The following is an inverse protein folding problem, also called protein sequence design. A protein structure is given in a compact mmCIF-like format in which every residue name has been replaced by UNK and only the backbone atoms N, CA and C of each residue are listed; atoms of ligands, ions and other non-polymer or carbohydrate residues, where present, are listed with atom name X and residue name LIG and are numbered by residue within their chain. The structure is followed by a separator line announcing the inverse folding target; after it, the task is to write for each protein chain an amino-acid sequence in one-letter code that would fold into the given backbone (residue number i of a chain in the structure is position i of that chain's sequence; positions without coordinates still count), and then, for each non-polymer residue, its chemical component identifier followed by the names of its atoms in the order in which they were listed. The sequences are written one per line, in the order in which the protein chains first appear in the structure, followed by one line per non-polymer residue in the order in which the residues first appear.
data_IF_150377288342
#
_entry.id   IF_150377288342
#
_cell.length_a   1.000
_cell.length_b   1.000
_cell.length_c   1.000
_cell.angle_alpha   90.00
_cell.angle_beta   90.00
_cell.angle_gamma   90.00
#
_symmetry.space_group_name_H-M   'P 1'
#
loop_
_entity.id
_entity.type
_entity.pdbx_description
1 polymer ?
#
# COMPACT_ATOMS: atom_id res chain seq x y z
N UNK A 1 -18.90 -6.91 -33.07
CA UNK A 1 -17.42 -6.60 -32.82
C UNK A 1 -17.05 -6.51 -31.50
N UNK A 2 -16.96 -7.31 -30.73
CA UNK A 2 -16.36 -7.53 -29.03
C UNK A 2 -16.09 -6.56 -29.31
N UNK A 3 -16.05 -5.58 -28.11
CA UNK A 3 -15.09 -4.01 -27.50
C UNK A 3 -14.08 -5.07 -26.68
N UNK A 4 -12.55 -4.93 -27.89
CA UNK A 4 -11.63 -5.40 -27.06
C UNK A 4 -10.91 -4.95 -26.12
N UNK A 5 -11.39 -4.76 -24.86
CA UNK A 5 -10.89 -3.81 -24.04
C UNK A 5 -9.08 -3.47 -23.85
N UNK A 6 -8.87 -2.36 -23.72
CA UNK A 6 -7.63 -2.28 -23.93
C UNK A 6 -6.75 -2.68 -22.66
N UNK A 7 -5.57 -3.19 -23.17
CA UNK A 7 -4.73 -4.05 -22.57
C UNK A 7 -4.09 -3.36 -21.45
N UNK A 8 -3.91 -1.91 -20.83
CA UNK A 8 -3.51 -1.18 -19.72
C UNK A 8 -5.28 -1.24 -18.30
N UNK A 9 -5.66 -1.49 -19.53
CA UNK A 9 -7.40 -1.80 -18.03
C UNK A 9 -7.16 -3.51 -17.41
N UNK A 10 -6.44 -4.37 -18.39
CA UNK A 10 -6.21 -5.55 -17.95
C UNK A 10 -5.80 -5.82 -16.69
N UNK A 11 -6.05 -6.65 -15.74
CA UNK A 11 -5.18 -6.71 -14.61
C UNK A 11 -4.23 -7.36 -14.91
N UNK A 12 -3.09 -7.74 -13.98
CA UNK A 12 -2.32 -8.11 -14.12
C UNK A 12 -2.22 -10.12 -14.24
N UNK A 13 -3.09 -10.12 -13.80
CA UNK A 13 -3.09 -11.96 -13.88
C UNK A 13 -3.82 -12.05 -15.29
N UNK A 14 -4.93 -11.29 -15.44
CA UNK A 14 -5.52 -11.23 -16.85
C UNK A 14 -4.71 -11.36 -18.26
N UNK A 15 -4.17 -10.46 -18.19
CA UNK A 15 -2.94 -10.09 -18.79
C UNK A 15 -1.80 -11.17 -19.10
N UNK A 16 -1.27 -11.21 -18.06
CA UNK A 16 -0.72 -12.74 -18.27
C UNK A 16 -1.32 -14.00 -19.09
N UNK A 17 -2.78 -14.13 -18.48
CA UNK A 17 -3.18 -15.18 -19.56
C UNK A 17 -3.44 -15.02 -20.24
N UNK A 18 -3.34 -14.08 -21.01
CA UNK A 18 -3.95 -13.44 -22.18
C UNK A 18 -2.19 -13.60 -23.49
N UNK A 19 -1.24 -13.18 -22.62
CA UNK A 19 0.38 -13.47 -23.00
C UNK A 19 0.37 -14.81 -23.64
N UNK A 20 0.31 -15.23 -22.29
CA UNK A 20 0.45 -17.32 -22.35
C UNK A 20 -0.39 -17.75 -23.52
N UNK A 21 -1.77 -17.60 -23.33
CA UNK A 21 -2.24 -17.69 -24.99
C UNK A 21 -2.14 -17.17 -26.33
N UNK A 22 -1.09 -16.17 -25.86
CA UNK A 22 -0.59 -15.80 -27.65
C UNK A 22 -1.74 -14.16 -27.93
N UNK A 23 -2.76 -14.25 -27.33
CA UNK A 23 -3.47 -13.55 -27.71
C UNK A 23 -3.12 -11.92 -27.10
N UNK A 24 -2.27 -11.52 -26.54
CA UNK A 24 -1.77 -10.00 -26.09
C UNK A 24 -0.26 -10.53 -26.15
N UNK A 25 0.92 -9.62 -26.71
CA UNK A 25 2.49 -10.00 -26.25
C UNK A 25 2.39 -8.68 -25.14
N UNK A 26 3.60 -8.99 -24.30
CA UNK A 26 4.12 -8.42 -23.41
C UNK A 26 4.32 -7.04 -23.97
N UNK A 27 5.11 -7.18 -24.90
CA UNK A 27 5.50 -5.51 -25.65
C UNK A 27 4.43 -4.76 -25.57
N UNK A 28 2.82 -5.40 -26.59
CA UNK A 28 1.60 -4.45 -26.41
C UNK A 28 1.06 -4.09 -25.51
N UNK A 29 1.36 -5.01 -24.33
CA UNK A 29 0.60 -4.08 -22.80
C UNK A 29 1.17 -2.99 -22.66
N UNK A 30 3.04 -3.15 -22.40
CA UNK A 30 3.96 -2.31 -21.87
C UNK A 30 3.41 -0.96 -22.59
N UNK A 31 3.16 -1.10 -24.08
CA UNK A 31 2.95 -0.05 -24.77
C UNK A 31 1.70 0.88 -24.77
N UNK A 32 0.60 -0.15 -24.00
CA UNK A 32 -0.48 0.04 -23.92
C UNK A 32 -0.43 1.23 -22.55
N UNK A 33 0.16 0.49 -21.88
CA UNK A 33 0.32 1.23 -20.25
C UNK A 33 0.98 2.77 -20.63
N UNK A 34 1.96 2.75 -21.07
CA UNK A 34 2.98 4.08 -21.49
C UNK A 34 2.10 4.97 -22.44
N UNK A 35 1.18 4.43 -22.98
CA UNK A 35 -0.07 5.49 -23.62
C UNK A 35 -0.99 5.64 -23.06
N UNK A 36 -1.06 5.19 -21.95
CA UNK A 36 -2.23 5.52 -20.81
C UNK A 36 -1.29 6.67 -19.63
N UNK A 37 -0.39 6.12 -19.71
CA UNK A 37 0.47 7.17 -18.61
C UNK A 37 0.35 8.29 -19.60
N UNK A 38 1.14 8.50 -20.65
CA UNK A 38 1.32 10.10 -21.28
C UNK A 38 0.26 10.64 -21.49
N UNK A 39 -0.57 9.93 -21.60
CA UNK A 39 -2.79 10.44 -21.53
C UNK A 39 -2.98 11.51 -20.24
N UNK A 40 -2.31 10.80 -19.14
CA UNK A 40 -3.04 10.74 -17.95
C UNK A 40 -1.78 11.67 -16.96
N UNK A 41 -1.17 11.67 -16.97
CA UNK A 41 0.42 11.74 -16.12
C UNK A 41 0.02 13.17 -16.46
N UNK A 42 -0.08 14.45 -17.34
CA UNK A 42 -0.40 15.53 -16.87
C UNK A 42 -1.53 16.25 -16.09
N UNK A 43 -2.17 15.39 -16.06
CA UNK A 43 -3.67 15.78 -14.95
C UNK A 43 -3.42 14.97 -13.44
N UNK A 44 -2.61 13.86 -13.51
CA UNK A 44 -2.75 13.36 -12.39
C UNK A 44 -1.15 12.90 -11.81
N UNK A 45 -0.01 13.58 -12.19
CA UNK A 45 1.21 13.42 -11.79
C UNK A 45 0.99 12.59 -10.69
N UNK A 46 1.24 11.21 -11.00
CA UNK A 46 1.57 9.96 -10.41
C UNK A 46 3.23 9.87 -10.40
N UNK A 47 3.74 10.03 -11.17
CA UNK A 47 5.19 9.76 -12.01
C UNK A 47 6.32 10.61 -11.43
N UNK A 48 7.10 10.44 -10.76
CA UNK A 48 8.67 10.95 -10.36
C UNK A 48 9.86 10.96 -11.43
N UNK A 49 9.44 9.63 -11.73
CA UNK A 49 10.24 9.55 -12.85
C UNK A 49 9.64 8.24 -14.29
N UNK A 50 9.98 8.01 -15.01
CA UNK A 50 9.72 7.14 -16.05
C UNK A 50 11.13 6.35 -16.49
N UNK A 51 10.72 5.35 -16.70
CA UNK A 51 11.70 4.33 -17.42
C UNK A 51 11.57 3.97 -18.93
N UNK A 52 12.61 4.90 -19.91
CA UNK A 52 12.26 5.84 -21.18
C UNK A 52 12.74 4.44 -22.24
N UNK A 53 13.19 3.41 -21.09
CA UNK A 53 13.80 1.97 -22.00
C UNK A 53 13.16 0.57 -22.02
N UNK A 54 11.78 0.94 -21.11
CA UNK A 54 11.27 0.06 -20.24
C UNK A 54 10.57 -1.37 -22.07
N UNK A 55 10.26 -0.36 -23.11
CA UNK A 55 10.00 -1.24 -24.56
C UNK A 55 11.10 -2.06 -24.75
N UNK A 56 12.36 -1.44 -25.00
CA UNK A 56 13.44 -1.94 -25.72
C UNK A 56 13.88 -3.21 -24.47
N UNK A 57 13.47 -2.99 -23.62
CA UNK A 57 14.10 -4.20 -22.57
C UNK A 57 13.18 -5.06 -22.84
N UNK A 58 11.61 -4.74 -22.78
CA UNK A 58 10.80 -6.36 -22.93
C UNK A 58 10.78 -6.96 -24.51
N UNK A 59 11.00 -6.01 -25.61
CA UNK A 59 11.80 -6.59 -26.68
C UNK A 59 12.91 -7.60 -26.45
N UNK A 60 13.57 -7.36 -25.50
CA UNK A 60 14.88 -7.60 -25.51
C UNK A 60 14.40 -9.31 -24.99
N UNK A 61 13.84 -8.73 -23.47
CA UNK A 61 13.72 -10.46 -22.97
C UNK A 61 12.46 -11.21 -24.00
N UNK A 62 11.76 -10.67 -24.73
CA UNK A 62 11.01 -11.54 -25.23
C UNK A 62 11.98 -11.96 -26.47
N UNK A 63 12.63 -12.00 -27.33
CA UNK A 63 13.40 -12.28 -28.00
C UNK A 63 14.29 -13.45 -27.70
N UNK A 64 14.78 -13.46 -26.16
CA UNK A 64 15.55 -14.25 -25.57
C UNK A 64 14.19 -15.28 -25.16
N UNK A 65 12.89 -15.40 -25.03
CA UNK A 65 11.96 -16.10 -24.61
C UNK A 65 11.87 -16.16 -23.17
N UNK A 66 12.33 -15.35 -22.63
CA UNK A 66 11.91 -14.87 -21.07
C UNK A 66 11.23 -15.21 -20.22
N UNK A 67 10.69 -14.98 -18.88
CA UNK A 67 9.47 -14.51 -18.23
C UNK A 67 8.55 -13.48 -18.82
N UNK A 68 7.26 -13.78 -19.12
CA UNK A 68 6.60 -12.18 -19.90
C UNK A 68 7.05 -11.16 -18.73
N UNK A 69 6.88 -9.73 -19.26
CA UNK A 69 7.29 -8.95 -18.55
C UNK A 69 5.90 -8.56 -18.25
N UNK A 70 5.84 -8.04 -16.55
CA UNK A 70 4.82 -7.51 -15.93
C UNK A 70 5.03 -6.18 -16.01
N UNK A 71 3.94 -5.02 -16.18
CA UNK A 71 4.60 -3.78 -16.38
C UNK A 71 4.18 -3.53 -14.63
N UNK A 72 4.95 -2.82 -13.75
CA UNK A 72 4.87 -2.65 -12.34
C UNK A 72 6.11 -0.86 -12.17
N UNK A 73 4.72 0.06 -11.48
CA UNK A 73 5.01 0.98 -10.54
C UNK A 73 6.26 0.64 -9.53
N UNK A 74 7.08 1.81 -9.04
CA UNK A 74 7.94 1.48 -7.79
C UNK A 74 8.10 3.11 -7.21
N UNK A 75 7.51 3.01 -6.02
CA UNK A 75 7.49 3.94 -5.23
C UNK A 75 8.73 4.75 -4.65
N UNK A 76 9.30 5.97 -4.94
CA UNK A 76 10.62 6.83 -5.04
C UNK A 76 11.06 6.93 -4.17
N UNK A 77 10.75 5.95 -3.08
CA UNK A 77 12.08 5.54 -2.12
C UNK A 77 12.41 4.41 -1.69
N UNK A 78 12.32 3.45 -3.42
CA UNK A 78 13.10 2.29 -3.37
C UNK A 78 13.85 2.42 -4.62
N UNK A 79 14.63 1.60 -4.16
CA UNK A 79 15.84 1.58 -5.54
C UNK A 79 15.99 0.69 -6.53
N UNK A 80 15.60 1.14 -8.07
CA UNK A 80 15.88 0.80 -9.35
C UNK A 80 16.91 0.57 -9.73
N UNK A 81 17.80 -0.24 -9.95
CA UNK A 81 18.90 0.23 -11.13
C UNK A 81 18.57 1.03 -12.60
N UNK A 82 19.48 1.57 -12.70
CA UNK A 82 19.22 2.74 -13.63
C UNK A 82 17.63 4.02 -13.76
N UNK A 83 17.70 3.72 -12.78
CA UNK A 83 16.69 5.09 -12.30
C UNK A 83 16.65 5.68 -10.96
N UNK A 84 16.72 7.35 -11.41
CA UNK A 84 17.08 8.07 -10.02
C UNK A 84 15.86 7.69 -8.88
N UNK A 85 16.62 7.81 -7.37
CA UNK A 85 15.83 8.02 -6.38
C UNK A 85 16.07 9.14 -5.42
N UNK A 86 14.88 10.26 -5.84
CA UNK A 86 14.80 11.48 -5.59
C UNK A 86 13.95 11.71 -4.42
N UNK A 87 13.46 10.48 -3.55
CA UNK A 87 12.44 10.47 -2.31
C UNK A 87 11.07 11.53 -1.80
N UNK A 88 11.05 11.97 -2.97
CA UNK A 88 10.02 13.02 -2.66
C UNK A 88 10.68 14.60 -2.51
N UNK A 89 12.09 14.88 -2.79
CA UNK A 89 12.98 16.09 -2.52
C UNK A 89 13.80 16.52 -3.60
N UNK A 90 14.12 17.74 -3.36
CA UNK A 90 14.79 18.08 -4.83
C UNK A 90 16.43 18.64 -4.67
N UNK A 91 16.79 18.09 -3.86
CA UNK A 91 18.43 17.98 -3.16
C UNK A 91 19.07 16.94 -2.71
N UNK A 92 18.02 15.38 -3.63
CA UNK A 92 18.94 14.28 -3.82
C UNK A 92 19.85 14.56 -4.85
N UNK A 93 20.76 13.35 -5.23
CA UNK A 93 21.27 13.61 -6.86
C UNK A 93 20.35 12.81 -7.90
N UNK A 94 20.16 13.35 -9.01
CA UNK A 94 19.04 12.82 -10.07
C UNK A 94 19.83 11.82 -10.81
N UNK A 95 21.41 11.27 -10.43
CA UNK A 95 21.64 10.14 -11.19
C UNK A 95 21.04 9.05 -11.41
N UNK A 96 21.06 8.40 -12.02
CA UNK A 96 20.44 7.15 -12.04
C UNK A 96 21.36 6.08 -11.04
N UNK A 97 20.59 5.40 -10.07
CA UNK A 97 21.38 4.41 -8.96
C UNK A 97 22.16 3.42 -9.80
N UNK A 98 23.08 2.81 -9.35
CA UNK A 98 23.84 1.79 -10.12
C UNK A 98 23.74 0.02 -9.27
N UNK A 99 22.53 0.18 -8.46
CA UNK A 99 22.38 -0.81 -7.38
C UNK A 99 20.69 -1.04 -7.23
N UNK A 100 19.87 -1.89 -7.31
CA UNK A 100 18.74 -2.13 -6.82
C UNK A 100 18.48 -2.63 -5.12
N UNK A 101 17.36 -2.36 -4.95
CA UNK A 101 16.35 -2.73 -3.55
C UNK A 101 16.46 -4.36 -4.11
N UNK A 102 16.73 -5.13 -3.13
CA UNK A 102 16.80 -7.02 -2.65
C UNK A 102 14.72 -7.66 -3.45
N UNK A 103 14.54 -6.98 -2.95
CA UNK A 103 12.56 -7.02 -3.93
C UNK A 103 12.51 -6.61 -5.08
N UNK A 104 13.18 -5.66 -5.32
CA UNK A 104 13.66 -5.01 -6.98
C UNK A 104 14.03 -6.06 -7.63
N UNK A 105 15.53 -6.56 -7.54
CA UNK A 105 16.35 -7.59 -7.94
C UNK A 105 15.55 -8.94 -8.24
N UNK A 106 14.65 -9.37 -7.25
CA UNK A 106 13.60 -10.61 -7.20
C UNK A 106 12.41 -10.67 -8.17
N UNK A 107 12.09 -9.28 -8.37
CA UNK A 107 10.76 -8.94 -8.94
C UNK A 107 11.20 -9.05 -10.97
N UNK A 108 12.71 -8.34 -10.79
CA UNK A 108 13.20 -8.33 -12.30
C UNK A 108 13.78 -9.86 -13.10
N UNK A 109 14.05 -10.64 -11.75
CA UNK A 109 14.62 -12.07 -12.16
C UNK A 109 12.62 -12.77 -12.35
N UNK A 110 12.16 -12.33 -11.58
CA UNK A 110 10.67 -13.10 -12.29
C UNK A 110 9.80 -12.36 -13.26
N UNK A 111 10.38 -11.70 -13.97
CA UNK A 111 9.91 -10.38 -15.54
C UNK A 111 9.56 -9.42 -15.47
N UNK A 112 9.47 -8.76 -14.05
CA UNK A 112 8.74 -7.68 -13.67
C UNK A 112 9.46 -6.64 -14.52
N UNK A 113 8.45 -5.45 -15.20
CA UNK A 113 9.02 -4.29 -16.28
C UNK A 113 8.65 -3.26 -15.37
N UNK A 114 9.78 -2.61 -14.56
CA UNK A 114 9.43 -1.42 -14.17
C UNK A 114 9.31 -0.25 -15.02
N UNK A 115 8.15 0.18 -14.87
CA UNK A 115 7.39 1.50 -16.02
C UNK A 115 8.33 3.02 -15.58
N UNK A 116 8.70 3.08 -13.89
CA UNK A 116 9.27 4.25 -13.36
C UNK A 116 9.12 4.17 -12.08
N UNK A 117 9.36 5.25 -11.61
CA UNK A 117 9.24 5.82 -10.38
C UNK A 117 7.83 6.79 -9.56
N UNK A 118 7.29 6.07 -9.00
CA UNK A 118 6.02 7.13 -8.49
C UNK A 118 6.60 7.67 -7.43
N UNK A 119 5.43 8.97 -7.54
CA UNK A 119 5.49 10.14 -6.76
C UNK A 119 5.51 9.43 -5.06
N UNK A 120 5.92 10.03 -3.99
CA UNK A 120 6.28 10.08 -2.74
C UNK A 120 5.80 11.12 -2.29
N UNK A 121 5.54 11.42 -0.97
CA UNK A 121 5.65 12.18 -0.13
C UNK A 121 7.01 12.55 0.65
N UNK A 122 7.54 13.65 0.51
CA UNK A 122 9.17 13.92 1.24
C UNK A 122 9.42 12.71 2.63
N UNK A 123 10.77 12.62 2.03
CA UNK A 123 11.05 11.33 2.41
C UNK A 123 10.52 10.22 3.09
N UNK A 124 9.30 9.94 2.16
CA UNK A 124 7.87 9.04 2.65
C UNK A 124 7.16 9.72 3.76
N UNK A 125 7.43 10.75 4.15
CA UNK A 125 6.72 11.12 5.26
C UNK A 125 5.23 11.86 4.72
N UNK A 126 4.72 12.99 5.61
CA UNK A 126 3.51 13.39 4.97
C UNK A 126 3.31 14.90 4.50
N UNK A 127 4.75 15.55 3.94
CA UNK A 127 4.57 16.46 3.39
C UNK A 127 4.00 15.93 1.52
N UNK A 128 2.97 16.68 1.26
CA UNK A 128 2.66 16.00 -0.45
C UNK A 128 3.51 16.46 -1.17
N UNK A 129 3.40 15.13 -2.09
CA UNK A 129 3.64 15.29 -3.69
C UNK A 129 2.70 15.89 -4.17
N UNK A 130 3.26 16.19 -5.87
CA UNK A 130 2.46 16.93 -6.74
C UNK A 130 1.15 15.67 -7.15
N UNK A 131 1.12 14.56 -6.76
CA UNK A 131 -0.14 13.81 -7.42
C UNK A 131 -1.17 13.89 -7.04
N UNK A 132 -2.54 13.94 -7.42
CA UNK A 132 -3.91 14.30 -7.43
C UNK A 132 -4.51 12.93 -7.54
N UNK A 133 -5.65 13.15 -6.87
CA UNK A 133 -6.92 11.48 -6.75
C UNK A 133 -7.10 11.77 -8.34
N UNK A 134 -7.17 10.32 -8.55
CA UNK A 134 -8.02 10.06 -9.92
C UNK A 134 -9.35 10.07 -10.03
N UNK A 135 -9.52 10.40 -8.89
CA UNK A 135 -11.59 9.91 -8.89
C UNK A 135 -12.13 11.60 -8.78
N UNK A 136 -11.10 12.35 -7.98
CA UNK A 136 -11.56 14.04 -8.48
C UNK A 136 -10.17 14.33 -8.15
N UNK A 137 -9.80 15.23 -9.52
CA UNK A 137 -8.21 15.60 -8.68
C UNK A 137 -8.12 17.00 -7.96
N UNK A 138 -9.36 17.50 -7.14
CA UNK A 138 -9.42 18.48 -6.14
C UNK A 138 -8.91 17.69 -5.09
N UNK A 139 -8.84 16.86 -5.06
CA UNK A 139 -8.77 15.82 -3.65
C UNK A 139 -7.31 15.05 -3.43
N UNK A 140 -7.43 14.79 -2.58
CA UNK A 140 -6.04 13.96 -2.02
C UNK A 140 -5.90 12.64 -2.45
N UNK A 141 -4.91 12.31 -3.30
CA UNK A 141 -4.56 10.84 -3.02
C UNK A 141 -4.02 9.86 -2.19
N UNK A 142 -4.09 10.89 -1.37
CA UNK A 142 -3.38 9.96 -0.20
C UNK A 142 -2.30 10.33 0.18
N UNK A 143 -0.85 9.31 0.57
CA UNK A 143 0.28 8.86 1.13
C UNK A 143 0.34 8.39 2.06
N UNK A 144 2.08 7.75 2.26
CA UNK A 144 2.96 8.42 1.35
C UNK A 144 3.45 7.85 0.08
N UNK A 145 2.55 6.54 -0.36
CA UNK A 145 2.55 6.02 -1.94
C UNK A 145 1.56 6.39 -2.21
N UNK A 146 1.44 8.07 -2.40
CA UNK A 146 0.46 8.86 -3.14
C UNK A 146 0.72 8.29 -4.86
N UNK A 147 1.49 8.70 -5.16
CA UNK A 147 1.59 7.83 -6.84
C UNK A 147 1.76 6.47 -7.49
N UNK A 148 2.07 5.65 -5.99
CA UNK A 148 1.41 4.28 -6.29
C UNK A 148 -0.20 3.78 -6.61
N UNK A 149 -0.69 4.80 -5.29
CA UNK A 149 -2.45 4.51 -5.42
C UNK A 149 -2.74 4.72 -6.96
N UNK A 150 -2.67 6.42 -7.19
CA UNK A 150 -3.49 7.04 -8.14
C UNK A 150 -3.00 6.31 -9.52
N UNK A 151 -1.84 5.77 -9.93
CA UNK A 151 -1.43 5.06 -11.03
C UNK A 151 -1.90 3.87 -11.20
N UNK A 152 -2.07 2.79 -9.91
CA UNK A 152 -3.39 1.89 -10.13
C UNK A 152 -4.53 2.49 -10.40
N UNK A 153 -5.10 3.38 -9.53
CA UNK A 153 -6.20 3.63 -10.13
C UNK A 153 -6.89 4.30 -11.42
N UNK A 154 -5.62 5.02 -11.72
CA UNK A 154 -6.07 5.28 -13.31
C UNK A 154 -5.85 4.43 -14.51
N UNK A 155 -5.46 3.28 -14.11
CA UNK A 155 -5.07 2.20 -14.97
C UNK A 155 -4.26 2.61 -15.53
N UNK A 156 -2.92 3.02 -15.10
CA UNK A 156 -1.49 3.53 -15.71
C UNK A 156 -0.67 2.32 -15.77
N UNK A 157 -0.79 1.45 -14.77
CA UNK A 157 -0.51 0.36 -14.34
C UNK A 157 -1.27 -1.04 -13.94
N UNK A 158 -1.42 -2.43 -13.40
CA UNK A 158 -1.79 -2.82 -13.01
C UNK A 158 -1.47 -2.97 -11.50
N UNK A 159 -0.07 -3.01 -11.28
CA UNK A 159 0.65 -3.04 -10.04
C UNK A 159 1.56 -2.19 -9.42
N UNK A 160 1.85 -1.68 -8.42
CA UNK A 160 2.62 -0.56 -7.72
C UNK A 160 3.29 -1.12 -6.52
N UNK A 161 4.41 -1.12 -6.18
CA UNK A 161 5.00 -1.23 -5.10
C UNK A 161 4.90 0.06 -4.01
N UNK A 162 4.38 -0.09 -2.77
CA UNK A 162 4.39 0.94 -1.71
C UNK A 162 5.32 0.82 -0.67
N UNK A 163 5.29 1.56 0.39
CA UNK A 163 5.94 1.45 1.44
C UNK A 163 5.22 1.95 2.52
N UNK A 164 4.70 1.12 3.81
CA UNK A 164 3.88 1.36 4.90
C UNK A 164 4.75 2.06 6.97
N UNK A 165 4.89 3.12 6.86
CA UNK A 165 5.89 3.09 8.33
C UNK A 165 4.15 2.97 9.14
N UNK A 166 3.34 4.09 8.91
CA UNK A 166 1.74 4.51 9.67
C UNK A 166 0.82 3.71 9.00
N UNK A 167 0.12 4.29 7.21
CA UNK A 167 -1.17 4.31 6.53
C UNK A 167 -0.63 4.32 5.21
N UNK A 168 0.40 3.87 4.86
CA UNK A 168 1.20 4.58 3.50
C UNK A 168 1.04 4.17 2.32
N UNK A 169 -0.10 3.06 2.68
CA UNK A 169 -0.10 1.86 1.46
C UNK A 169 -1.92 1.55 1.78
N UNK A 170 -2.56 1.83 3.27
CA UNK A 170 -3.55 0.99 3.13
C UNK A 170 -4.72 2.55 3.14
N UNK A 171 -4.26 3.65 3.52
CA UNK A 171 -4.91 4.89 3.35
C UNK A 171 -5.08 5.49 1.80
N UNK A 172 -3.82 5.80 0.90
CA UNK A 172 -3.86 6.21 -0.18
C UNK A 172 -4.48 4.96 -1.30
N UNK A 173 -4.54 3.79 -1.17
CA UNK A 173 -5.72 2.37 -1.68
C UNK A 173 -6.74 2.83 -1.48
N UNK A 174 -6.96 3.31 -0.02
CA UNK A 174 -8.79 3.95 0.19
C UNK A 174 -9.31 5.37 -0.35
N UNK A 175 -8.10 6.09 -0.79
CA UNK A 175 -8.70 7.33 -0.96
C UNK A 175 -8.62 6.78 -2.89
N UNK A 176 -8.07 6.23 -3.22
CA UNK A 176 -7.88 6.30 -4.50
C UNK A 176 -9.02 5.02 -5.21
N UNK A 177 -9.60 4.20 -3.93
CA UNK A 177 -10.02 3.19 -4.34
C UNK A 177 -9.63 2.22 -5.36
N UNK A 178 -7.97 1.28 -4.89
CA UNK A 178 -7.90 0.09 -5.16
C UNK A 178 -7.51 -0.50 -3.76
N UNK A 179 -6.75 -1.70 -4.14
CA UNK A 179 -6.76 -2.59 -3.10
C UNK A 179 -5.14 -1.88 -2.86
N UNK A 180 -4.73 -2.01 -1.60
CA UNK A 180 -4.37 -1.94 -0.69
C UNK A 180 -3.50 -3.03 0.51
N UNK A 181 -2.30 -4.03 0.33
CA UNK A 181 -1.75 -4.61 0.64
C UNK A 181 -0.43 -4.54 1.64
N UNK A 182 -0.89 -4.45 2.87
CA UNK A 182 0.40 -4.49 3.62
C UNK A 182 0.61 -5.85 4.39
N UNK A 183 1.96 -6.60 4.04
CA UNK A 183 2.11 -8.22 4.56
C UNK A 183 2.41 -7.82 6.06
N UNK A 184 2.90 -9.38 6.63
CA UNK A 184 3.15 -9.51 7.68
C UNK A 184 4.28 -8.81 7.56
N UNK A 185 4.75 -8.08 9.04
CA UNK A 185 6.37 -7.23 9.16
C UNK A 185 7.68 -8.37 8.85
N UNK A 186 8.43 -7.68 8.06
CA UNK A 186 9.44 -8.72 7.45
C UNK A 186 9.10 -9.52 6.36
N UNK A 187 7.98 -9.57 5.66
CA UNK A 187 7.52 -10.72 5.24
C UNK A 187 8.58 -10.54 3.51
N UNK A 188 8.84 -9.31 3.37
CA UNK A 188 9.64 -8.82 1.61
C UNK A 188 10.99 -7.82 2.42
N UNK A 189 12.04 -8.57 1.22
CA UNK A 189 13.29 -7.93 1.64
C UNK A 189 13.12 -6.20 1.42
N UNK A 190 14.13 -5.39 2.12
CA UNK A 190 13.71 -4.01 2.55
C UNK A 190 15.48 -3.02 2.17
N UNK A 191 15.77 -4.09 1.50
CA UNK A 191 17.08 -3.42 1.28
C UNK A 191 16.89 -2.62 -0.32
N UNK A 192 17.70 -1.39 0.07
CA UNK A 192 17.48 -0.55 -1.37
C UNK A 192 16.35 0.39 -1.16
N UNK A 193 15.71 0.04 0.12
CA UNK A 193 14.46 1.29 0.47
C UNK A 193 14.98 2.12 1.42
N UNK A 194 14.34 3.58 1.73
CA UNK A 194 14.67 4.32 2.37
C UNK A 194 13.97 3.92 3.57
N UNK A 195 14.88 3.82 4.84
CA UNK A 195 13.87 3.24 5.79
C UNK A 195 13.80 4.73 7.15
N UNK A 196 12.39 4.80 7.16
CA UNK A 196 11.07 5.70 8.44
C UNK A 196 11.56 5.48 10.02
N UNK A 197 10.84 3.81 9.41
CA UNK A 197 10.74 3.30 11.16
C UNK A 197 11.33 1.73 10.72
N UNK A 198 12.86 1.25 11.19
CA UNK A 198 13.05 0.14 10.61
C UNK A 198 12.40 -1.08 10.97
N UNK A 199 11.72 -0.38 12.46
CA UNK A 199 11.03 -1.82 13.63
C UNK A 199 9.73 -2.31 12.82
N UNK A 200 9.45 -1.01 11.98
CA UNK A 200 7.80 -0.97 11.72
C UNK A 200 7.26 -1.25 9.89
N UNK A 201 8.97 -0.62 9.39
CA UNK A 201 8.35 -0.18 8.34
C UNK A 201 8.32 -1.44 7.25
N UNK A 202 7.31 -1.55 6.52
CA UNK A 202 6.39 -2.93 5.37
C UNK A 202 6.44 -2.25 4.24
N UNK A 203 7.32 -3.01 3.10
CA UNK A 203 7.05 -2.81 1.29
C UNK A 203 5.68 -3.61 1.84
N UNK A 204 4.89 -2.70 0.56
CA UNK A 204 3.70 -3.16 0.29
C UNK A 204 3.24 -2.85 -0.84
N UNK A 205 1.88 -3.77 -1.35
CA UNK A 205 1.46 -3.49 -2.65
C UNK A 205 0.12 -3.08 -2.75
N UNK A 206 0.29 -2.63 -4.29
CA UNK A 206 -1.46 -2.14 -4.65
C UNK A 206 -1.29 -1.99 -6.17
N UNK A 207 -2.67 -2.92 -5.86
CA UNK A 207 -3.59 -3.78 -7.37
C UNK A 207 -5.36 -3.59 -7.45
N UNK A 208 -5.32 -3.99 -8.55
CA UNK A 208 -6.52 -3.74 -8.85
C UNK A 208 -7.27 -5.16 -8.58
N UNK A 209 -6.63 -6.01 -8.46
CA UNK A 209 -7.43 -7.34 -7.76
C UNK A 209 -6.46 -7.99 -6.65
N UNK A 210 -7.50 -8.78 -6.01
CA UNK A 210 -6.63 -9.24 -4.61
C UNK A 210 -5.80 -10.60 -5.74
N UNK A 211 -6.06 -11.23 -6.76
CA UNK A 211 -5.22 -11.95 -7.48
C UNK A 211 -3.90 -11.42 -7.63
N UNK A 212 -4.16 -10.10 -8.46
CA UNK A 212 -2.84 -9.55 -8.49
C UNK A 212 -1.79 -9.32 -7.55
N UNK A 213 -2.48 -9.24 -5.91
CA UNK A 213 -1.82 -9.06 -4.87
C UNK A 213 -0.90 -10.52 -4.68
N UNK A 214 -1.84 -11.44 -4.77
CA UNK A 214 -0.76 -12.59 -4.31
C UNK A 214 0.05 -13.45 -5.39
N UNK A 215 -0.54 -12.88 -6.63
CA UNK A 215 0.54 -12.53 -7.85
C UNK A 215 1.92 -12.26 -7.17
N UNK A 216 2.40 -10.76 -7.08
CA UNK A 216 2.88 -10.04 -6.55
C UNK A 216 3.87 -10.50 -5.48
N UNK A 217 2.89 -11.05 -4.75
CA UNK A 217 3.37 -11.49 -2.82
C UNK A 217 3.74 -12.74 -3.43
N UNK A 218 3.45 -13.79 -4.36
CA UNK A 218 4.01 -15.08 -4.53
C UNK A 218 6.05 -14.81 -5.34
N UNK A 219 5.57 -13.86 -6.20
CA UNK A 219 6.75 -13.54 -7.00
C UNK A 219 8.01 -12.80 -5.59
N UNK A 220 7.26 -11.91 -4.63
CA UNK A 220 8.17 -11.42 -3.77
C UNK A 220 8.65 -12.45 -2.58
N UNK A 221 8.36 -13.32 -2.88
CA UNK A 221 8.47 -14.65 -1.50
C UNK A 221 9.33 -15.85 -1.60
N UNK A 222 9.53 -15.62 -3.44
CA UNK A 222 9.93 -16.59 -4.42
C UNK A 222 9.82 -17.99 -4.51
N UNK A 223 8.14 -17.58 -4.32
CA UNK A 223 7.40 -19.07 -4.51
C UNK A 223 6.66 -19.28 -5.56
N UNK A 224 5.81 -20.39 -5.73
CA UNK A 224 5.37 -21.05 -7.19
C UNK A 224 3.94 -20.16 -7.19
N UNK A 225 4.06 -19.32 -8.72
CA UNK A 225 2.47 -19.19 -8.89
C UNK A 225 1.35 -19.97 -8.58
N UNK A 226 0.84 -19.74 -7.28
CA UNK A 226 -0.47 -20.83 -7.41
C UNK A 226 -1.35 -19.26 -7.19
N UNK A 227 -2.89 -20.08 -7.87
CA UNK A 227 -4.10 -19.04 -7.38
C UNK A 227 -4.66 -19.32 -6.12
N UNK A 228 -5.09 -18.25 -5.69
CA UNK A 228 -5.57 -17.80 -4.17
C UNK A 228 -6.57 -18.56 -4.39
N UNK A 229 -6.89 -19.88 -3.84
CA UNK A 229 -8.56 -20.38 -3.55
C UNK A 229 -9.14 -19.63 -2.51
N UNK A 230 -10.66 -19.31 -2.27
CA UNK A 230 -11.20 -18.52 -1.67
C UNK A 230 -11.35 -19.14 -0.42
N UNK A 231 -11.59 -19.01 0.94
CA UNK A 231 -11.48 -19.43 1.75
C UNK A 231 -12.68 -20.00 1.84
N UNK A 232 -13.04 -21.23 2.53
CA UNK A 232 -14.50 -21.68 3.02
C UNK A 232 -14.83 -20.47 4.02
N UNK A 233 -15.94 -19.86 3.45
CA UNK A 233 -15.75 -18.75 4.50
C UNK A 233 -17.30 -18.94 5.63
N UNK A 234 -17.64 -20.31 5.59
CA UNK A 234 -18.96 -20.70 6.46
C UNK A 234 -18.65 -20.98 8.14
N UNK A 235 -16.98 -20.61 8.40
CA UNK A 235 -16.18 -21.35 9.53
C UNK A 235 -15.74 -19.74 9.97
N UNK A 236 -15.09 -18.57 9.27
CA UNK A 236 -14.61 -17.67 9.50
C UNK A 236 -15.12 -16.70 10.69
N UNK A 237 -14.35 -16.31 11.75
CA UNK A 237 -14.97 -15.07 12.52
C UNK A 237 -14.35 -13.46 12.04
N UNK A 238 -15.21 -13.02 11.95
CA UNK A 238 -15.10 -11.18 11.86
C UNK A 238 -15.39 -10.55 13.07
N UNK A 239 -14.44 -9.91 13.46
CA UNK A 239 -14.52 -8.95 14.38
C UNK A 239 -14.54 -7.87 13.81
N UNK A 240 -15.68 -7.27 14.52
CA UNK A 240 -16.17 -5.43 14.45
C UNK A 240 -15.20 -4.73 15.37
N UNK A 241 -14.01 -3.76 15.00
CA UNK A 241 -13.04 -3.14 15.74
C UNK A 241 -14.20 -2.03 16.11
N UNK A 242 -14.73 -2.07 17.10
CA UNK A 242 -15.74 -0.90 17.90
C UNK A 242 -15.11 -0.11 18.92
N UNK A 243 -14.15 -0.18 19.33
CA UNK A 243 -13.36 1.04 20.29
C UNK A 243 -12.41 1.91 19.38
N UNK A 244 -11.70 2.73 20.46
CA UNK A 244 -10.76 3.76 19.85
C UNK A 244 -10.13 3.11 18.68
N UNK A 245 -9.68 3.66 17.57
CA UNK A 245 -10.08 4.98 16.94
C UNK A 245 -11.90 4.81 16.49
N UNK A 246 -12.61 3.99 15.92
CA UNK A 246 -13.44 3.68 15.64
C UNK A 246 -14.88 5.35 15.81
N UNK A 247 -14.71 5.87 16.57
CA UNK A 247 -15.79 7.50 16.69
C UNK A 247 -14.91 8.50 15.73
N UNK A 248 -14.21 7.98 15.98
CA UNK A 248 -13.36 9.40 14.86
C UNK A 248 -13.45 9.00 12.99
N UNK A 249 -14.06 8.59 12.74
CA UNK A 249 -14.72 8.08 11.63
C UNK A 249 -15.89 8.70 11.49
N UNK A 250 -16.09 8.90 9.83
CA UNK A 250 -17.44 9.86 9.95
C UNK A 250 -18.76 8.86 10.13
N UNK A 251 -19.92 9.31 10.63
CA UNK A 251 -21.09 8.33 10.77
C UNK A 251 -21.45 7.67 8.82
N UNK A 252 -21.18 8.27 8.12
CA UNK A 252 -21.37 7.45 6.88
C UNK A 252 -20.36 6.50 6.32
N UNK A 253 -19.20 6.53 7.31
CA UNK A 253 -17.88 5.06 7.18
C UNK A 253 -18.63 4.45 7.83
N UNK A 254 -18.98 4.72 8.83
CA UNK A 254 -19.34 3.98 9.99
C UNK A 254 -20.49 3.26 9.66
N UNK A 255 -21.72 3.91 8.90
CA UNK A 255 -23.13 3.25 8.93
C UNK A 255 -22.94 1.67 7.87
N UNK A 256 -21.98 2.57 6.89
CA UNK A 256 -21.06 1.35 5.77
C UNK A 256 -20.35 0.15 6.48
N UNK A 257 -20.18 0.21 6.96
CA UNK A 257 -18.89 -1.23 7.96
C UNK A 257 -19.97 -1.64 8.36
N UNK A 258 -20.86 -0.89 9.41
CA UNK A 258 -21.84 -1.93 10.25
C UNK A 258 -22.63 -2.98 9.35
N UNK A 259 -23.60 -2.09 8.10
CA UNK A 259 -24.04 -3.10 7.16
C UNK A 259 -23.39 -4.26 6.50
N UNK A 260 -21.95 -3.87 6.19
CA UNK A 260 -21.81 -4.95 5.57
C UNK A 260 -21.40 -6.10 6.79
N UNK A 261 -21.26 -5.80 7.92
CA UNK A 261 -20.77 -6.94 8.76
C UNK A 261 -22.27 -7.66 9.07
N UNK A 262 -23.46 -6.85 8.30
CA UNK A 262 -24.82 -7.74 8.63
C UNK A 262 -24.75 -8.60 7.05
N UNK A 263 -24.24 -7.98 5.95
CA UNK A 263 -23.99 -8.82 4.72
C UNK A 263 -23.32 -9.82 5.20
N UNK A 264 -21.87 -10.00 5.57
CA UNK A 264 -21.50 -11.27 6.03
C UNK A 264 -22.10 -12.00 7.08
N UNK A 265 -22.59 -11.93 7.62
CA UNK A 265 -23.21 -12.01 8.40
C UNK A 265 -24.85 -13.07 7.47
N UNK A 266 -25.27 -12.93 7.11
CA UNK A 266 -26.11 -12.78 5.95
C UNK A 266 -25.76 -14.15 4.97
N UNK A 267 -24.20 -13.72 4.75
CA UNK A 267 -23.72 -14.91 3.88
C UNK A 267 -22.85 -16.10 4.96
N UNK A 268 -23.13 -16.39 5.93
CA UNK A 268 -22.71 -17.38 6.99
C UNK A 268 -21.23 -17.06 7.56
N UNK A 269 -20.79 -16.03 7.49
CA UNK A 269 -19.54 -15.43 8.48
C UNK A 269 -20.57 -15.52 9.92
N UNK A 270 -19.42 -15.74 11.10
CA UNK A 270 -19.89 -15.52 12.21
C UNK A 270 -19.51 -14.20 12.52
N UNK A 271 -19.88 -13.19 13.32
CA UNK A 271 -19.52 -11.73 13.69
C UNK A 271 -19.17 -11.96 15.87
N UNK A 272 -18.42 -11.24 15.70
CA UNK A 272 -18.04 -10.83 17.22
C UNK A 272 -17.72 -9.32 17.00
N UNK A 273 -18.26 -8.37 17.99
CA UNK A 273 -17.64 -7.29 18.62
C UNK A 273 -16.30 -7.46 19.47
N UNK A 274 -14.84 -6.59 18.95
CA UNK A 274 -14.46 -6.54 19.46
C UNK A 274 -13.14 -5.11 19.84
N UNK A 275 -13.18 -4.76 21.62
CA UNK A 275 -12.64 -4.09 21.88
C UNK A 275 -11.66 -3.61 22.49
N UNK A 276 -10.62 -2.92 21.58
CA UNK A 276 -9.35 -2.83 22.18
C UNK A 276 -8.88 -1.36 23.37
N UNK A 277 -9.50 -1.11 23.83
CA UNK A 277 -10.02 0.62 24.29
C UNK A 277 -8.51 0.56 24.88
N UNK A 278 -7.93 -0.03 25.38
CA UNK A 278 -6.66 0.59 25.65
C UNK A 278 -5.42 0.11 25.32
N UNK A 279 -5.54 -1.06 24.36
CA UNK A 279 -4.01 -1.54 23.37
C UNK A 279 -4.07 -0.82 22.17
N UNK A 280 -5.48 0.15 21.49
CA UNK A 280 -4.83 0.74 20.46
C UNK A 280 -4.31 2.11 20.59
N UNK A 281 -4.72 2.64 21.39
CA UNK A 281 -4.62 4.43 22.11
C UNK A 281 -3.35 4.13 22.26
N UNK A 282 -2.66 2.43 23.50
CA UNK A 282 -1.55 2.99 23.94
C UNK A 282 -0.33 2.15 22.52
N UNK A 283 -0.61 1.69 21.60
CA UNK A 283 -0.13 1.24 20.40
C UNK A 283 0.42 2.58 19.34
N UNK A 284 -0.66 3.51 19.27
CA UNK A 284 -0.72 4.71 18.69
C UNK A 284 0.32 5.99 19.71
N UNK A 285 0.39 5.98 20.53
CA UNK A 285 1.19 6.58 21.59
C UNK A 285 2.79 5.82 21.30
N UNK A 286 2.64 4.54 21.38
CA UNK A 286 3.98 4.03 21.36
C UNK A 286 4.52 4.30 19.73
N UNK A 287 3.62 4.14 18.67
CA UNK A 287 4.09 4.24 17.20
C UNK A 287 4.89 5.64 17.47
N UNK A 288 4.02 6.65 17.94
CA UNK A 288 4.43 8.38 17.49
C UNK A 288 6.19 7.83 18.12
N UNK A 289 6.03 7.42 19.44
CA UNK A 289 7.60 7.70 19.85
C UNK A 289 8.60 6.75 19.24
N UNK A 290 8.38 5.56 19.32
CA UNK A 290 9.27 4.49 18.25
C UNK A 290 9.32 5.23 16.94
N UNK A 291 8.72 5.20 16.03
CA UNK A 291 8.76 5.98 14.70
C UNK A 291 9.54 7.39 14.89
N UNK A 292 9.41 8.53 15.32
CA UNK A 292 9.87 9.18 15.86
C UNK A 292 11.28 9.47 16.00
N UNK A 293 11.82 8.43 17.14
CA UNK A 293 12.78 8.24 17.53
C UNK A 293 13.42 7.82 16.07
N UNK A 294 13.43 6.24 15.51
CA UNK A 294 13.82 5.96 14.59
C UNK A 294 14.17 7.03 13.43
N UNK A 295 12.97 7.59 12.77
CA UNK A 295 13.30 8.24 11.61
C UNK A 295 14.40 9.50 11.60
N UNK A 296 13.89 10.17 12.31
CA UNK A 296 15.37 11.49 13.48
C UNK A 296 17.00 10.59 12.92
N UNK A 297 16.93 9.09 12.79
CA UNK A 297 18.40 8.41 12.93
C UNK A 297 18.28 8.09 11.00
N UNK A 298 17.47 7.56 10.93
CA UNK A 298 17.24 7.31 9.41
C UNK A 298 17.73 8.00 8.52
N UNK A 299 16.79 9.34 8.78
CA UNK A 299 17.40 10.54 7.73
C UNK A 299 18.50 11.37 8.47
N UNK A 300 19.60 10.88 8.94
CA UNK A 300 20.59 11.77 9.57
C UNK A 300 21.33 12.21 8.74
N UNK A 301 21.43 12.15 6.68
CA UNK A 301 22.20 12.60 6.44
C UNK A 301 21.73 14.01 6.20
N UNK A 302 20.08 13.75 6.08
CA UNK A 302 18.99 14.56 5.19
C UNK A 302 19.12 16.28 6.14
N UNK A 303 19.19 15.67 7.57
CA UNK A 303 18.47 16.38 8.64
C UNK A 303 20.16 17.13 9.01
N UNK A 304 21.21 16.75 8.59
CA UNK A 304 22.43 17.60 8.94
C UNK A 304 23.05 18.07 7.52
N UNK A 305 22.77 17.96 6.87
CA UNK A 305 23.29 18.56 5.59
C UNK A 305 21.93 19.40 4.56
N UNK A 306 20.97 19.18 5.05
CA UNK A 306 19.63 19.99 4.33
C UNK A 306 18.53 19.96 5.01
N UNK A 307 18.89 20.24 6.05
CA UNK A 307 17.33 20.64 7.43
C UNK A 307 16.72 21.82 6.64
N UNK A 308 17.61 22.71 6.53
CA UNK A 308 17.05 24.09 5.78
C UNK A 308 16.06 24.07 4.74
N UNK A 309 16.27 22.99 3.71
CA UNK A 309 15.51 22.17 2.89
C UNK A 309 14.25 21.53 3.61
N UNK A 310 14.10 20.80 4.52
CA UNK A 310 13.70 20.21 4.71
C UNK A 310 11.83 21.03 4.98
N UNK A 311 10.63 20.53 4.91
CA UNK A 311 9.48 21.35 5.27
C UNK A 311 9.44 21.36 6.39
N UNK A 312 8.61 22.41 7.24
CA UNK A 312 7.77 22.56 8.20
C UNK A 312 7.55 21.02 9.00
N UNK A 313 6.65 21.15 8.30
CA UNK A 313 5.60 19.60 8.48
C UNK A 313 6.78 18.76 8.72
N UNK A 314 7.98 18.36 8.52
CA UNK A 314 8.58 17.13 8.61
C UNK A 314 9.60 17.98 9.92
N UNK A 315 9.62 18.73 10.16
CA UNK A 315 11.45 19.72 10.85
C UNK A 315 9.87 19.63 12.42
N UNK A 316 9.01 20.26 12.34
CA UNK A 316 8.27 20.47 13.28
C UNK A 316 7.22 19.33 14.04
N UNK A 317 6.87 18.38 12.98
CA UNK A 317 6.61 16.98 13.30
C UNK A 317 6.77 16.15 13.96
N UNK A 318 7.70 14.98 12.93
CA UNK A 318 8.32 13.90 13.24
C UNK A 318 9.78 13.82 14.02
N UNK A 319 10.88 14.76 13.38
CA UNK A 319 11.73 15.01 13.85
C UNK A 319 11.75 15.62 15.08
N UNK A 320 10.81 16.99 15.04
CA UNK A 320 10.90 17.24 16.80
C UNK A 320 10.38 16.45 17.68
N UNK A 321 9.48 15.30 17.50
CA UNK A 321 8.85 14.27 18.42
C UNK A 321 10.31 13.47 18.62
N UNK A 322 10.78 12.99 17.53
CA UNK A 322 12.21 12.17 17.25
C UNK A 322 13.30 12.71 18.36
N UNK A 323 13.64 14.35 18.52
CA UNK A 323 14.45 14.86 19.41
C UNK A 323 13.76 14.63 21.04
N UNK A 324 13.06 14.43 21.27
CA UNK A 324 12.20 14.33 22.53
C UNK A 324 12.93 13.07 23.41
N UNK A 325 12.83 12.25 22.51
CA UNK A 325 13.17 10.41 22.94
C UNK A 325 14.40 9.78 23.04
N UNK A 326 14.65 9.78 24.62
CA UNK A 326 16.05 9.18 24.66
C UNK A 326 16.28 7.73 23.98
N UNK A 327 17.44 7.20 24.00
CA UNK A 327 17.60 5.70 23.95
C UNK A 327 16.74 4.72 25.19
N UNK A 328 16.53 5.43 26.24
CA UNK A 328 16.06 4.28 27.55
C UNK A 328 14.73 4.41 27.23
N UNK A 329 13.61 5.29 27.03
CA UNK A 329 12.70 5.75 26.78
C UNK A 329 12.20 4.48 25.49
N UNK A 330 13.16 4.99 24.42
CA UNK A 330 12.83 3.97 23.39
C UNK A 330 13.35 2.58 23.33
N UNK A 331 14.09 2.01 23.92
CA UNK A 331 13.96 0.63 24.42
C UNK A 331 13.41 0.15 25.60
N UNK A 332 12.34 0.99 26.15
CA UNK A 332 11.44 0.98 27.11
C UNK A 332 10.01 0.75 26.37
N UNK A 333 9.90 1.55 24.90
CA UNK A 333 8.85 1.25 23.93
C UNK A 333 9.09 0.24 23.13
N UNK A 334 10.07 -0.51 23.07
CA UNK A 334 10.19 -1.60 21.81
C UNK A 334 9.93 -2.65 23.07
N UNK A 335 10.09 -2.82 24.51
CA UNK A 335 9.98 -3.83 25.46
C UNK A 335 8.19 -4.01 25.38
N UNK A 336 7.66 -2.99 25.48
CA UNK A 336 5.84 -3.05 25.95
C UNK A 336 5.59 -3.25 24.15
N UNK A 337 6.07 -2.78 22.78
CA UNK A 337 5.49 -3.24 21.78
C UNK A 337 5.67 -4.62 21.85
N UNK A 338 6.64 -5.35 21.86
CA UNK A 338 6.72 -6.52 22.66
C UNK A 338 5.67 -7.47 23.10
N UNK A 339 5.22 -7.23 24.21
CA UNK A 339 4.42 -7.19 25.17
C UNK A 339 2.95 -7.43 24.52
N UNK A 340 2.46 -6.20 24.39
CA UNK A 340 1.43 -5.82 22.95
C UNK A 340 1.08 -6.54 22.23
N UNK A 341 2.35 -6.89 21.32
CA UNK A 341 2.27 -7.91 20.20
C UNK A 341 1.35 -9.19 20.88
N UNK A 342 2.13 -9.47 21.70
CA UNK A 342 1.87 -11.43 22.69
C UNK A 342 0.32 -11.00 22.88
N UNK A 343 0.10 -10.02 23.93
CA UNK A 343 -1.77 -9.66 23.86
C UNK A 343 -2.65 -9.89 22.82
N UNK A 344 -1.88 -8.86 21.67
CA UNK A 344 -2.99 -8.65 20.32
C UNK A 344 -3.18 -10.49 19.76
N UNK A 345 -2.05 -11.20 19.87
CA UNK A 345 -1.91 -12.31 19.40
C UNK A 345 -3.35 -13.25 19.60
N UNK A 346 -3.52 -13.11 21.02
CA UNK A 346 -4.70 -13.52 21.78
C UNK A 346 -6.02 -13.19 21.34
N UNK A 347 -6.32 -12.10 21.27
CA UNK A 347 -7.25 -11.42 20.43
C UNK A 347 -7.72 -12.62 19.10
N UNK A 348 -6.22 -12.84 18.49
CA UNK A 348 -6.56 -13.37 16.98
C UNK A 348 -6.80 -14.97 17.28
N UNK A 349 -6.95 -15.55 18.58
CA UNK A 349 -7.05 -17.03 18.58
C UNK A 349 -8.69 -17.10 19.10
N UNK A 350 -9.35 -16.11 18.72
CA UNK A 350 -11.06 -16.23 18.99
C UNK A 350 -11.41 -15.68 17.48
N UNK A 351 -10.64 -14.90 16.99
CA UNK A 351 -11.25 -14.02 15.35
C UNK A 351 -10.27 -14.60 14.99
N UNK A 352 -10.85 -14.57 13.05
CA UNK A 352 -9.53 -14.90 11.93
C UNK A 352 -9.34 -13.61 11.77
N UNK A 353 -10.10 -12.41 11.50
CA UNK A 353 -10.09 -10.62 10.68
C UNK A 353 -10.96 -10.02 11.46
N UNK A 354 -10.05 -9.05 12.05
CA UNK A 354 -10.75 -7.56 12.35
C UNK A 354 -10.75 -6.83 11.50
N UNK A 355 -12.17 -6.10 11.18
CA UNK A 355 -12.50 -5.25 10.24
C UNK A 355 -12.06 -4.00 11.07
N UNK A 356 -11.82 -3.03 10.13
CA UNK A 356 -12.22 -1.77 10.62
C UNK A 356 -11.97 -0.57 9.40
N UNK A 357 -12.19 0.99 9.33
CA UNK A 357 -12.21 1.76 8.55
C UNK A 357 -10.54 1.56 7.76
N UNK A 358 -10.79 1.95 7.05
CA UNK A 358 -9.50 1.89 6.22
C UNK A 358 -8.68 3.51 6.21
N UNK A 359 -9.46 4.73 6.57
CA UNK A 359 -9.35 6.06 6.93
C UNK A 359 -10.79 6.39 7.56
N UNK A 360 -10.59 7.73 7.81
CA UNK A 360 -11.99 8.00 8.45
C UNK A 360 -12.73 8.34 7.79
N UNK A 361 -13.02 8.60 6.16
CA UNK A 361 -13.42 8.68 5.53
C UNK A 361 -13.49 8.74 3.78
N UNK A 362 -13.90 9.25 3.13
CA UNK A 362 -13.48 9.67 1.81
C UNK A 362 -12.48 10.74 1.99
N UNK A 363 -11.53 10.58 0.84
CA UNK A 363 -10.44 11.51 0.75
C UNK A 363 -10.89 13.16 0.82
N UNK A 364 -9.97 13.73 1.57
CA UNK A 364 -10.31 15.42 1.75
C UNK A 364 -9.86 15.74 0.37
N UNK A 365 -11.06 17.04 0.38
CA UNK A 365 -10.73 17.94 -0.60
C UNK A 365 -9.81 18.83 -0.45
N UNK A 366 -8.74 18.58 -0.91
CA UNK A 366 -7.58 19.30 -0.32
C UNK A 366 -6.33 18.78 -0.65
N UNK A 367 -5.20 19.08 -1.44
CA UNK A 367 -3.83 18.64 -1.86
C UNK A 367 -2.37 19.02 -0.71
N UNK A 368 -3.13 19.36 0.34
CA UNK A 368 -2.46 20.15 1.52
C UNK A 368 -2.53 18.97 2.57
N UNK A 369 -2.82 18.05 2.48
CA UNK A 369 -2.56 16.64 3.84
C UNK A 369 -2.72 15.06 2.62
N UNK A 370 -1.92 14.32 3.65
CA UNK A 370 -2.53 12.87 2.85
C UNK A 370 -3.48 12.25 3.94
N UNK A 371 -4.19 12.93 4.86
CA UNK A 371 -5.23 12.67 5.51
C UNK A 371 -4.58 11.65 6.68
N UNK A 372 -5.17 11.67 7.78
CA UNK A 372 -5.09 10.75 9.26
C UNK A 372 -4.76 9.24 8.80
N UNK A 373 -3.74 8.73 10.04
CA UNK A 373 -3.22 7.35 10.13
C UNK A 373 -3.83 6.82 11.11
N UNK A 374 -4.67 6.93 12.01
CA UNK A 374 -4.98 6.54 13.06
C UNK A 374 -5.72 5.01 12.95
N UNK A 375 -6.23 4.52 12.03
CA UNK A 375 -6.79 3.78 11.61
C UNK A 375 -5.39 2.43 11.42
N UNK A 376 -4.63 2.47 10.63
CA UNK A 376 -4.00 1.61 10.03
C UNK A 376 -2.50 1.85 11.38
N UNK A 377 -1.57 2.81 11.75
CA UNK A 377 -0.73 3.14 12.49
C UNK A 377 -0.32 1.82 13.98
N UNK A 378 -1.31 1.38 14.65
CA UNK A 378 -1.21 0.62 15.38
C UNK A 378 -1.22 -0.87 14.86
N UNK A 379 -1.64 -1.07 13.84
CA UNK A 379 -1.21 -2.59 13.18
C UNK A 379 -0.11 -2.83 12.28
N UNK A 380 0.17 -1.44 12.00
CA UNK A 380 1.82 -1.54 11.45
C UNK A 380 2.82 -1.53 12.60
N UNK A 381 2.54 -0.58 13.49
CA UNK A 381 3.63 -1.19 14.61
C UNK A 381 3.51 -2.79 15.08
N UNK A 382 1.84 -3.15 15.28
CA UNK A 382 1.78 -4.37 16.13
C UNK A 382 2.42 -5.72 14.94
N UNK A 383 2.82 -5.37 13.55
CA UNK A 383 3.30 -6.17 12.27
C UNK A 383 2.34 -6.95 11.72
N UNK A 384 1.19 -6.84 12.10
CA UNK A 384 0.13 -7.09 11.44
C UNK A 384 -0.19 -7.28 10.02
N UNK A 385 -0.26 -8.20 9.43
CA UNK A 385 -0.63 -8.31 7.78
C UNK A 385 -2.07 -7.74 7.78
N UNK A 386 -2.72 -6.44 6.78
CA UNK A 386 -3.13 -5.69 6.33
C UNK A 386 -3.57 -5.23 5.09
N UNK A 387 -4.86 -5.58 4.77
CA UNK A 387 -5.45 -5.47 3.15
C UNK A 387 -6.46 -4.29 3.37
N UNK A 388 -6.83 -3.05 2.43
CA UNK A 388 -7.82 -2.29 2.13
C UNK A 388 -8.34 -2.59 0.82
N UNK A 389 -9.76 -2.91 0.77
CA UNK A 389 -10.30 -3.14 -0.19
C UNK A 389 -11.59 -2.15 -0.35
N UNK A 390 -11.95 -1.88 -1.75
CA UNK A 390 -12.56 -0.67 -2.22
C UNK A 390 -14.27 -0.92 -2.26
N UNK A 391 -14.77 -1.26 -1.18
CA UNK A 391 -16.44 -1.90 -1.08
C UNK A 391 -17.24 -0.98 -1.00
N UNK A 392 -17.18 0.61 -1.07
CA UNK A 392 -17.80 1.47 -0.77
C UNK A 392 -17.67 2.95 -1.36
N UNK A 393 -18.74 3.73 -1.54
CA UNK A 393 -18.83 5.29 -2.36
C UNK A 393 -19.81 6.01 -1.35
N UNK A 394 -18.84 7.10 -0.58
CA UNK A 394 -19.65 7.87 -0.43
C UNK A 394 -21.10 8.68 -1.01
N UNK A 395 -21.98 8.72 -0.18
CA UNK A 395 -23.45 9.25 -0.93
C UNK A 395 -22.77 10.99 -1.38
N UNK A 396 -23.35 11.20 -2.59
CA UNK A 396 -23.40 12.37 -3.02
C UNK A 396 -22.08 12.98 -3.97
N UNK A 397 -20.96 12.35 -3.19
CA UNK A 397 -19.30 12.40 -3.98
C UNK A 397 -19.22 11.69 -5.03
N UNK A 398 -19.57 10.04 -4.34
CA UNK A 398 -19.07 9.03 -4.98
C UNK A 398 -17.44 8.38 -4.86
N UNK A 399 -16.94 9.32 -4.24
CA UNK A 399 -15.44 9.05 -3.59
C UNK A 399 -15.29 7.70 -3.43
N UNK A 400 -14.33 7.13 -3.10
CA UNK A 400 -14.48 5.59 -2.18
C UNK A 400 -14.20 5.56 -1.15
N UNK A 401 -14.59 5.12 -0.08
CA UNK A 401 -14.41 4.31 1.05
C UNK A 401 -13.94 2.94 1.25
N UNK A 402 -12.53 3.28 1.66
CA UNK A 402 -11.86 1.52 1.88
C UNK A 402 -12.88 1.40 3.62
N UNK A 403 -12.27 -0.47 3.07
CA UNK A 403 -12.59 -1.08 4.35
C UNK A 403 -11.75 -2.02 4.91
N UNK A 404 -10.70 -1.26 5.98
CA UNK A 404 -9.64 -2.52 6.42
C UNK A 404 -10.19 -3.58 7.22
N UNK A 405 -9.63 -4.93 6.24
CA UNK A 405 -9.36 -6.21 7.32
C UNK A 405 -8.00 -6.77 7.63
N UNK A 406 -7.47 -7.09 8.44
CA UNK A 406 -6.56 -7.23 9.46
C UNK A 406 -6.58 -8.48 10.21
N UNK A 407 -5.49 -9.43 9.72
CA UNK A 407 -5.36 -10.57 10.51
C UNK A 407 -4.43 -10.92 11.53
N UNK A 408 -4.00 -12.02 11.92
CA UNK A 408 -3.32 -12.42 13.26
C UNK A 408 -1.85 -12.32 12.19
N UNK A 409 -0.60 -12.13 13.20
CA UNK A 409 0.54 -12.20 12.24
C UNK A 409 0.95 -13.42 12.38
N UNK A 410 1.60 -14.02 10.38
CA UNK A 410 1.79 -14.48 9.85
C UNK A 410 0.37 -15.09 8.88
N UNK A 411 -0.84 -14.83 8.99
CA UNK A 411 -1.89 -15.22 8.57
C UNK A 411 -2.21 -14.53 7.44
N UNK A 412 -1.52 -14.06 6.44
CA UNK A 412 -1.47 -13.44 5.08
C UNK A 412 -2.15 -14.51 4.11
N UNK A 413 -1.71 -15.97 4.11
CA UNK A 413 -2.66 -16.21 3.09
C UNK A 413 -4.16 -17.00 2.94
N UNK A 414 -4.37 -16.69 4.62
CA UNK A 414 -6.03 -16.78 5.01
C UNK A 414 -6.58 -15.22 4.95
N UNK A 415 -5.90 -14.33 5.18
CA UNK A 415 -6.55 -12.61 4.57
C UNK A 415 -6.57 -12.51 3.27
N UNK A 416 -5.56 -12.88 2.52
CA UNK A 416 -6.16 -12.85 0.96
C UNK A 416 -7.06 -13.78 0.65
N UNK A 417 -7.21 -14.92 0.73
CA UNK A 417 -8.43 -15.83 1.00
C UNK A 417 -9.30 -15.12 1.01
N UNK A 418 -9.59 -15.03 2.01
CA UNK A 418 -10.85 -14.48 2.67
C UNK A 418 -11.06 -13.08 1.66
N UNK A 419 -10.08 -12.02 1.63
CA UNK A 419 -10.47 -11.01 0.54
C UNK A 419 -10.55 -10.99 -0.54
N UNK A 420 -10.33 -12.35 -1.21
CA UNK A 420 -10.64 -12.96 -2.58
C UNK A 420 -11.80 -13.19 -2.60
N UNK A 421 -12.53 -13.69 -1.61
CA UNK A 421 -13.98 -13.85 -1.28
C UNK A 421 -15.28 -13.04 -1.30
N UNK A 422 -14.63 -11.97 -0.58
CA UNK A 422 -15.11 -10.62 -0.43
C UNK A 422 -15.08 -9.96 -1.62
N UNK A 423 -14.34 -9.72 -2.03
CA UNK A 423 -14.39 -8.89 -3.58
C UNK A 423 -15.69 -9.84 -4.66
N UNK A 424 -15.24 -11.09 -4.34
CA UNK A 424 -16.10 -11.79 -5.69
C UNK A 424 -17.97 -11.77 -5.07
N UNK A 425 -17.97 -11.72 -3.77
CA UNK A 425 -19.75 -11.75 -3.54
C UNK A 425 -19.50 -10.14 -3.33
N UNK A 426 -19.29 -9.43 -2.82
CA UNK A 426 -19.45 -8.09 -2.75
C UNK A 426 -18.74 -6.75 -3.38
N UNK A 427 -17.53 -7.04 -3.94
CA UNK A 427 -17.15 -6.20 -4.65
C UNK A 427 -18.25 -5.18 -5.51
N UNK A 428 -17.50 -4.34 -5.95
CA UNK A 428 -18.16 -3.08 -7.17
C UNK A 428 -18.09 -4.18 -8.55
N UNK A 429 -19.29 -4.72 -9.12
CA UNK A 429 -19.11 -5.14 -10.35
C UNK A 429 -18.62 -4.39 -11.44
#
# INVERSE_FOLDING_TARGET
MTDLEEPYALTATEALHRVEAGSLSAVEWIVSCQERIRQREPEIQAWANLNQGVVDETEARSRQRQKPSIPVGVKDIIDVCGLPTMMGTDFHDPAPVTREGGSVAIMREAGCAFMGKTVTTELGHRHPGATRNPRDTRHTPGGSSSGSAAAVADLMVPLCLGTQTSASVIRPAAYCGVIGYKPTYNDFDKSGILANAPSMDTLGILARSVDDVGLLRQILLERPAEEIHKADHSGLVFGLLSGPPWETADPETRNLIERFMGELAANGARLVDVRLDRKIPRLLELHRLVSGYEFRRSIAFERIHHLDRLSSVLREGRLADGHQVDNREYQGAIQEVTALRRQLAQTFEEVDILVSPSAAGPAPATLETTGEATFSSAWTLAGNPAITLPLFSAVGSGLPIGCQFIAGFANDDMLLAASKWIMDVFGPG
#
